data_IF_575711400707
#
_entry.id   IF_575711400707
#
_cell.length_a   1.000
_cell.length_b   1.000
_cell.length_c   1.000
_cell.angle_alpha   90.00
_cell.angle_beta   90.00
_cell.angle_gamma   90.00
#
_symmetry.space_group_name_H-M   'P 1'
#
loop_
_entity.id
_entity.type
_entity.pdbx_description
1 polymer ?
#
# COMPACT_ATOMS: atom_id res chain seq x y z
N UNK A 1 -5.61 -1.95 -45.33
CA UNK A 1 -5.58 -0.91 -44.60
C UNK A 1 -4.11 -1.22 -44.00
N UNK A 2 -3.01 -0.59 -43.54
CA UNK A 2 -1.92 -1.44 -43.01
C UNK A 2 -2.27 -0.66 -41.76
N UNK A 3 -2.41 -1.28 -40.64
CA UNK A 3 -1.92 -0.24 -39.12
C UNK A 3 -0.62 -0.22 -38.89
N UNK A 4 -0.34 1.31 -38.86
CA UNK A 4 0.66 2.11 -38.42
C UNK A 4 0.83 1.52 -37.18
N UNK A 5 1.76 0.38 -37.00
CA UNK A 5 2.12 -0.32 -35.85
C UNK A 5 2.83 1.02 -35.16
N UNK A 6 2.22 2.11 -34.28
CA UNK A 6 3.41 3.16 -33.62
C UNK A 6 4.44 2.62 -33.41
N UNK A 7 5.98 2.50 -33.25
CA UNK A 7 7.07 1.90 -32.87
C UNK A 7 6.99 2.25 -31.46
N UNK A 8 7.11 1.79 -30.52
CA UNK A 8 6.97 1.94 -28.77
C UNK A 8 8.81 2.90 -28.57
N UNK A 9 10.08 2.28 -29.33
CA UNK A 9 10.91 2.93 -28.96
C UNK A 9 10.87 4.50 -29.25
N UNK A 10 10.19 4.85 -30.60
CA UNK A 10 9.84 6.21 -30.90
C UNK A 10 8.99 6.90 -30.20
N UNK A 11 7.89 6.60 -29.52
CA UNK A 11 7.12 7.01 -28.96
C UNK A 11 7.82 7.40 -27.10
N UNK A 12 8.55 6.41 -26.84
CA UNK A 12 9.34 6.46 -25.32
C UNK A 12 10.11 7.55 -25.65
N UNK A 13 10.89 7.60 -27.06
CA UNK A 13 12.11 9.04 -26.45
C UNK A 13 11.19 9.84 -27.48
N UNK A 14 10.07 10.03 -27.63
CA UNK A 14 9.21 11.73 -28.21
C UNK A 14 8.72 12.19 -26.38
N UNK A 15 7.91 10.91 -25.76
CA UNK A 15 7.52 11.66 -24.11
C UNK A 15 8.66 11.88 -23.58
N UNK A 16 10.03 10.90 -23.69
CA UNK A 16 10.82 11.32 -22.77
C UNK A 16 11.72 12.77 -22.94
N UNK A 17 11.56 12.74 -24.18
CA UNK A 17 12.04 14.43 -24.76
C UNK A 17 11.04 15.44 -24.07
N UNK A 18 9.65 15.22 -24.43
CA UNK A 18 8.42 16.50 -23.85
C UNK A 18 8.93 16.47 -22.45
N UNK A 19 9.21 15.32 -21.49
CA UNK A 19 9.07 15.10 -20.45
C UNK A 19 9.88 16.25 -19.45
N UNK A 20 11.81 16.00 -20.20
CA UNK A 20 12.64 16.66 -19.74
C UNK A 20 12.62 17.93 -20.36
N UNK A 21 11.85 18.55 -21.64
CA UNK A 21 12.41 19.74 -22.09
C UNK A 21 11.12 20.65 -20.92
N UNK A 22 10.19 20.13 -20.65
CA UNK A 22 8.81 20.56 -19.21
C UNK A 22 9.23 20.22 -18.37
N UNK A 23 10.49 19.67 -17.87
CA UNK A 23 10.96 19.43 -16.08
C UNK A 23 11.79 20.45 -16.26
N UNK A 24 11.40 21.37 -15.27
CA UNK A 24 12.46 22.62 -14.93
C UNK A 24 13.41 21.80 -14.02
N UNK A 25 14.99 22.08 -13.96
CA UNK A 25 15.88 21.38 -13.32
C UNK A 25 15.94 21.44 -11.67
N UNK A 26 15.39 20.35 -11.24
CA UNK A 26 15.35 20.81 -9.68
C UNK A 26 16.86 21.47 -9.36
N UNK A 27 16.62 22.82 -8.63
CA UNK A 27 17.42 23.22 -8.06
C UNK A 27 17.13 23.29 -6.68
N UNK A 28 16.16 22.30 -5.80
CA UNK A 28 15.88 22.06 -4.82
C UNK A 28 16.30 20.80 -4.02
N UNK A 29 16.84 20.82 -2.64
CA UNK A 29 16.85 19.26 -1.84
C UNK A 29 16.38 18.35 -2.07
N UNK A 30 17.01 17.19 -2.72
CA UNK A 30 16.59 15.76 -3.48
C UNK A 30 16.54 15.32 -2.40
N UNK A 31 14.73 14.90 -2.68
CA UNK A 31 14.05 14.09 -2.01
C UNK A 31 13.85 12.27 -3.17
N UNK A 32 14.08 11.69 -2.03
CA UNK A 32 13.74 10.06 -2.38
C UNK A 32 12.46 9.39 -2.06
N UNK A 33 11.67 9.62 -3.25
CA UNK A 33 10.82 9.01 -3.70
C UNK A 33 10.56 7.69 -3.54
N UNK A 34 9.63 6.67 -2.63
CA UNK A 34 9.44 5.44 -2.48
C UNK A 34 8.13 5.17 -2.82
N UNK A 35 7.99 3.70 -3.47
CA UNK A 35 6.21 3.63 -3.81
C UNK A 35 6.02 2.87 -3.17
N UNK A 36 4.98 2.55 -2.20
CA UNK A 36 4.12 1.75 -1.29
C UNK A 36 3.56 0.60 -2.18
N UNK A 37 3.51 -0.64 -2.25
CA UNK A 37 3.19 -1.83 -2.81
C UNK A 37 1.62 -2.19 -1.78
N UNK A 38 1.02 -2.64 -2.60
CA UNK A 38 -0.37 -2.74 -1.51
C UNK A 38 0.05 -3.74 0.00
N UNK A 39 -0.18 -3.69 1.25
CA UNK A 39 -0.25 -3.51 2.01
C UNK A 39 -1.19 -3.38 3.32
N UNK A 40 -0.93 -3.96 4.69
CA UNK A 40 -1.79 -3.74 5.84
C UNK A 40 -0.69 -3.69 6.93
N UNK A 41 -0.99 -2.78 8.48
CA UNK A 41 -1.01 -3.20 9.20
C UNK A 41 -1.80 -3.75 10.53
N UNK A 42 -1.55 -4.54 10.77
CA UNK A 42 -2.26 -5.61 12.10
C UNK A 42 -2.40 -5.28 13.49
N UNK A 43 -3.69 -5.28 14.06
CA UNK A 43 -3.40 -5.00 15.59
C UNK A 43 -3.43 -6.34 16.28
N UNK A 44 -2.69 -6.61 17.58
CA UNK A 44 -1.78 -8.39 17.96
C UNK A 44 -3.07 -9.47 18.23
N UNK A 45 -4.59 -8.70 18.27
CA UNK A 45 -5.43 -9.97 18.13
C UNK A 45 -5.93 -10.79 16.97
N UNK A 46 -5.94 -9.18 15.93
CA UNK A 46 -5.75 -10.08 14.32
C UNK A 46 -4.22 -10.56 14.03
N UNK A 47 -3.34 -10.45 14.83
CA UNK A 47 -2.11 -11.28 14.34
C UNK A 47 -2.35 -12.69 14.78
N UNK A 48 -2.90 -12.58 16.09
CA UNK A 48 -3.19 -14.25 16.65
C UNK A 48 -4.48 -15.07 16.15
N UNK A 49 -5.38 -14.12 15.67
CA UNK A 49 -6.40 -14.65 14.68
C UNK A 49 -5.93 -15.46 13.43
N UNK A 50 -5.22 -14.47 12.98
CA UNK A 50 -4.51 -14.71 11.32
C UNK A 50 -3.72 -15.85 11.14
N UNK A 51 -2.92 -15.92 12.09
CA UNK A 51 -1.39 -16.75 12.09
C UNK A 51 -1.25 -17.64 12.91
N UNK A 52 -2.26 -17.69 14.71
CA UNK A 52 -2.44 -18.27 15.47
C UNK A 52 -2.11 -17.74 16.83
N UNK A 53 -2.49 -18.26 17.79
CA UNK A 53 -2.20 -17.87 19.25
C UNK A 53 -0.84 -17.63 19.59
N UNK A 54 -0.87 -16.15 20.02
CA UNK A 54 0.93 -16.19 20.13
C UNK A 54 1.73 -15.63 19.67
N UNK A 55 1.33 -15.75 18.27
CA UNK A 55 1.93 -15.51 17.28
C UNK A 55 2.44 -14.23 16.97
N UNK A 56 4.12 -14.12 16.30
CA UNK A 56 4.09 -12.36 16.07
C UNK A 56 4.73 -12.33 14.96
N UNK A 57 4.97 -11.31 14.67
CA UNK A 57 5.21 -10.66 13.01
C UNK A 57 6.60 -11.18 12.97
N UNK A 58 7.32 -11.92 11.70
CA UNK A 58 8.15 -11.89 11.48
C UNK A 58 9.14 -11.17 10.87
N UNK A 59 10.40 -9.96 11.26
CA UNK A 59 10.43 -9.54 10.36
C UNK A 59 11.59 -10.25 9.33
N UNK A 60 10.85 -9.42 7.68
CA UNK A 60 11.84 -9.69 6.91
C UNK A 60 12.60 -8.70 6.18
N UNK A 61 12.24 -7.76 6.08
CA UNK A 61 12.72 -6.52 5.67
C UNK A 61 12.78 -5.28 6.07
N UNK A 62 13.38 -4.45 6.65
CA UNK A 62 13.66 -2.99 7.14
C UNK A 62 13.26 -1.97 6.20
N UNK A 63 11.97 -1.00 6.81
CA UNK A 63 11.62 -0.39 5.79
C UNK A 63 12.65 1.22 5.61
N UNK A 64 12.24 2.33 5.32
CA UNK A 64 13.31 3.49 5.24
C UNK A 64 13.17 4.02 6.86
N UNK A 65 11.52 3.97 7.27
CA UNK A 65 11.56 4.74 8.83
C UNK A 65 12.37 3.39 9.72
N UNK A 66 13.13 3.83 10.43
CA UNK A 66 13.48 2.83 12.29
C UNK A 66 12.34 2.28 12.44
N UNK A 67 12.82 1.54 12.62
CA UNK A 67 11.40 0.43 13.70
C UNK A 67 10.79 -0.12 12.68
N UNK A 68 10.57 0.17 11.51
CA UNK A 68 9.47 -0.38 10.15
C UNK A 68 10.08 -1.57 9.62
N UNK A 69 9.81 -2.32 8.98
CA UNK A 69 9.39 -3.54 8.42
C UNK A 69 8.35 -3.90 8.05
N UNK A 70 8.83 -4.79 6.41
CA UNK A 70 7.74 -5.50 5.83
C UNK A 70 8.26 -6.95 6.61
N UNK A 71 7.22 -7.82 7.30
CA UNK A 71 7.13 -9.33 7.93
C UNK A 71 6.99 -10.64 7.08
N UNK A 72 6.83 -11.58 7.11
CA UNK A 72 7.19 -12.76 6.44
C UNK A 72 5.69 -12.98 6.27
N UNK A 73 4.87 -12.66 7.02
CA UNK A 73 3.24 -12.72 6.63
C UNK A 73 3.04 -11.51 6.11
N UNK A 74 1.98 -12.96 5.00
CA UNK A 74 0.64 -12.09 3.86
C UNK A 74 -0.75 -12.82 4.06
N UNK A 75 -1.67 -12.11 3.71
CA UNK A 75 -2.74 -12.26 3.99
C UNK A 75 -3.42 -11.93 2.65
N UNK A 76 -4.61 -13.30 2.25
CA UNK A 76 -5.42 -12.90 1.69
C UNK A 76 -6.47 -11.94 1.86
N UNK A 77 -6.75 -10.69 1.03
CA UNK A 77 -7.81 -9.69 1.26
C UNK A 77 -8.62 -10.08 0.27
N UNK A 78 -10.22 -10.10 0.76
CA UNK A 78 -11.54 -10.40 0.35
C UNK A 78 -12.23 -9.01 -0.28
N UNK A 79 -12.73 -8.74 -1.04
CA UNK A 79 -13.89 -8.02 -1.20
C UNK A 79 -15.10 -8.69 -2.27
N UNK A 80 -16.23 -7.67 -2.29
CA UNK A 80 -18.08 -8.08 -2.12
C UNK A 80 -17.88 -8.62 -3.51
N UNK A 81 -17.29 -8.66 -4.50
CA UNK A 81 -17.45 -8.51 -5.83
C UNK A 81 -16.56 -10.57 -6.20
N UNK A 82 -16.80 -11.16 -5.17
CA UNK A 82 -16.02 -12.65 -4.89
C UNK A 82 -14.52 -12.12 -6.21
N UNK A 83 -14.07 -11.59 -5.82
CA UNK A 83 -12.33 -11.18 -5.67
C UNK A 83 -11.58 -11.25 -4.57
N UNK A 84 -10.76 -11.05 -4.89
CA UNK A 84 -9.31 -11.26 -3.95
C UNK A 84 -8.00 -11.09 -4.37
N UNK A 85 -7.32 -10.43 -3.20
CA UNK A 85 -5.84 -9.86 -3.45
C UNK A 85 -5.03 -11.40 -2.96
N UNK A 86 -4.41 -11.95 -3.09
CA UNK A 86 -4.18 -13.05 -2.20
C UNK A 86 -2.74 -13.03 -1.09
N UNK A 87 -2.04 -12.02 -2.01
CA UNK A 87 -0.97 -12.02 -0.59
C UNK A 87 -0.63 -10.23 -0.51
N UNK A 88 -1.25 -10.11 -0.04
CA UNK A 88 -0.85 -8.81 0.83
C UNK A 88 -0.54 -8.55 2.27
N UNK A 89 0.51 -7.98 1.80
CA UNK A 89 2.54 -7.79 2.70
C UNK A 89 1.68 -7.23 4.46
N UNK A 90 2.28 -7.84 5.04
CA UNK A 90 2.29 -7.32 6.55
C UNK A 90 3.25 -6.46 7.05
N UNK A 91 3.02 -5.29 7.13
CA UNK A 91 3.80 -4.07 7.66
C UNK A 91 4.10 -4.12 9.52
N UNK A 92 4.98 -4.53 9.97
CA UNK A 92 4.94 -4.23 11.56
C UNK A 92 5.91 -3.11 12.03
N UNK A 93 6.45 -2.41 12.94
CA UNK A 93 5.21 -3.37 14.03
C UNK A 93 3.88 -3.21 14.19
N UNK A 94 3.22 -4.38 15.37
CA UNK A 94 1.75 -4.16 15.12
C UNK A 94 1.31 -2.62 15.61
N UNK A 95 -0.07 -2.67 15.28
CA UNK A 95 -0.54 -1.17 15.91
C UNK A 95 -1.70 -1.55 16.48
N UNK A 96 -2.32 -0.43 17.21
CA UNK A 96 -3.47 -0.66 17.97
C UNK A 96 -4.76 -0.70 17.66
N UNK A 97 -4.60 -0.45 15.92
CA UNK A 97 -5.94 -1.09 14.77
C UNK A 97 -5.13 -1.21 13.42
N UNK A 98 -5.91 -2.21 13.01
CA UNK A 98 -5.71 -2.69 11.72
C UNK A 98 -5.99 -1.99 10.17
N UNK A 99 -5.09 -1.68 9.53
CA UNK A 99 -5.38 -0.97 8.54
C UNK A 99 -4.97 -1.68 7.30
N UNK A 100 -5.60 -1.64 6.19
CA UNK A 100 -5.34 -2.02 4.83
C UNK A 100 -5.17 -0.49 3.64
N UNK A 101 -4.00 -0.63 3.13
CA UNK A 101 -3.53 0.56 1.99
C UNK A 101 -3.55 -0.04 0.10
N UNK A 102 -4.55 0.34 -0.16
CA UNK A 102 -4.62 -0.63 -1.20
C UNK A 102 -4.59 0.61 -2.64
N UNK A 103 -4.27 0.13 -3.73
CA UNK A 103 -4.53 1.00 -4.73
C UNK A 103 -5.60 1.38 -5.20
N UNK A 104 -6.15 2.17 -5.83
CA UNK A 104 -7.32 2.38 -6.76
C UNK A 104 -7.40 2.01 -7.58
N UNK A 105 -6.97 0.75 -8.28
CA UNK A 105 -7.09 -0.62 -9.13
C UNK A 105 -7.80 -1.33 -8.42
N UNK A 106 -6.72 -1.49 -6.93
CA UNK A 106 -7.51 -2.91 -5.99
C UNK A 106 -8.88 -2.80 -5.68
N UNK A 107 -9.09 -1.40 -5.76
CA UNK A 107 -10.52 -0.81 -5.15
C UNK A 107 -11.70 -1.35 -6.41
N UNK A 108 -11.34 -0.99 -7.51
CA UNK A 108 -12.38 -1.27 -8.17
C UNK A 108 -12.20 -2.68 -8.56
N UNK A 109 -11.14 -3.47 -8.53
CA UNK A 109 -10.95 -5.10 -8.31
C UNK A 109 -11.76 -5.58 -7.03
N UNK A 110 -11.47 -5.39 -6.26
CA UNK A 110 -12.33 -5.75 -4.83
C UNK A 110 -13.77 -5.45 -5.20
N UNK A 111 -14.36 -4.58 -5.76
CA UNK A 111 -15.45 -3.66 -5.68
C UNK A 111 -15.92 -3.10 -4.44
N UNK A 112 -15.34 -2.15 -3.93
CA UNK A 112 -14.85 -1.50 -2.71
C UNK A 112 -14.38 -0.05 -3.22
N UNK A 113 -15.28 0.90 -3.12
CA UNK A 113 -14.71 2.37 -3.03
C UNK A 113 -13.98 2.89 -1.65
N UNK A 114 -12.71 3.19 -2.19
CA UNK A 114 -11.44 3.21 -1.16
C UNK A 114 -11.36 4.86 -1.11
N UNK A 115 -11.93 5.46 0.13
CA UNK A 115 -11.13 6.86 0.70
C UNK A 115 -10.07 7.39 0.28
N UNK A 116 -9.45 8.22 0.20
CA UNK A 116 -8.02 8.77 0.41
C UNK A 116 -7.78 9.00 1.50
N UNK A 117 -7.33 8.82 2.22
CA UNK A 117 -6.92 9.18 4.03
C UNK A 117 -5.16 9.01 4.61
N UNK A 118 -5.07 9.88 4.82
CA UNK A 118 -3.67 9.87 6.35
C UNK A 118 -3.79 8.46 6.66
N UNK A 119 -2.90 7.76 7.09
CA UNK A 119 -2.69 6.77 7.83
C UNK A 119 -2.84 7.01 9.19
N UNK A 120 -3.68 6.13 9.91
CA UNK A 120 -4.77 6.27 11.00
C UNK A 120 -6.33 6.89 11.53
N UNK A 121 -6.08 7.71 9.81
CA UNK A 121 -7.79 7.99 10.05
C UNK A 121 -8.88 7.41 9.33
N UNK A 122 -8.86 6.14 9.72
CA UNK A 122 -9.68 5.10 9.53
C UNK A 122 -11.68 5.12 9.79
N UNK A 123 -11.85 6.01 10.92
CA UNK A 123 -13.14 6.33 10.82
C UNK A 123 -13.38 5.92 9.79
N UNK A 124 -14.99 5.34 9.27
CA UNK A 124 -16.18 5.40 8.31
C UNK A 124 -15.60 4.73 7.00
N UNK A 125 -14.61 4.38 6.92
CA UNK A 125 -13.88 4.01 5.68
C UNK A 125 -14.60 2.60 6.07
N UNK A 126 -14.38 2.09 4.47
CA UNK A 126 -14.82 0.33 4.45
C UNK A 126 -13.91 -0.68 5.31
N UNK A 127 -15.00 -1.79 5.17
CA UNK A 127 -14.25 -2.96 5.76
C UNK A 127 -14.01 -3.79 4.44
N UNK A 128 -13.48 -5.21 5.47
CA UNK A 128 -13.05 -6.60 4.19
C UNK A 128 -12.90 -7.18 4.99
N UNK A 129 -13.13 -9.19 4.34
CA UNK A 129 -12.61 -9.76 5.10
C UNK A 129 -11.22 -10.13 4.61
N UNK A 130 -10.32 -10.30 5.63
CA UNK A 130 -9.25 -10.50 6.03
C UNK A 130 -8.64 -12.47 6.48
N UNK A 131 -7.86 -13.18 4.98
CA UNK A 131 -8.00 -14.37 5.35
C UNK A 131 -6.71 -14.82 5.52
N UNK A 132 -6.25 -15.30 6.97
CA UNK A 132 -5.07 -15.53 6.99
C UNK A 132 -4.83 -17.52 7.25
N UNK A 133 -3.93 -18.13 7.31
CA UNK A 133 -3.36 -19.29 7.70
C UNK A 133 -4.55 -20.17 8.37
N UNK A 134 -4.30 -19.71 9.14
CA UNK A 134 -4.89 -20.01 11.08
C UNK A 134 -6.24 -19.74 11.10
N UNK A 135 -6.96 -18.75 11.01
CA UNK A 135 -8.27 -18.02 10.80
C UNK A 135 -8.68 -16.81 9.85
N UNK A 136 -9.52 -16.11 9.88
CA UNK A 136 -10.29 -15.51 9.41
C UNK A 136 -11.33 -13.97 10.30
N UNK A 137 -10.26 -12.83 9.56
CA UNK A 137 -10.95 -11.47 10.38
C UNK A 137 -11.66 -10.49 9.69
N UNK A 138 -13.18 -10.25 9.72
CA UNK A 138 -14.23 -9.60 9.13
C UNK A 138 -13.61 -8.07 9.89
N UNK A 139 -12.95 -6.94 9.13
CA UNK A 139 -13.08 -5.66 9.54
C UNK A 139 -14.24 -4.66 9.26
N UNK A 140 -14.78 -4.11 9.60
CA UNK A 140 -16.02 -3.12 9.86
C UNK A 140 -15.27 -1.78 9.11
N UNK A 141 -14.13 -1.15 9.62
CA UNK A 141 -13.59 -0.60 8.84
C UNK A 141 -12.30 -0.92 8.95
N UNK A 142 -11.22 0.48 8.01
CA UNK A 142 -9.46 0.17 8.09
C UNK A 142 -9.30 0.21 6.28
N UNK A 143 -9.95 0.30 5.60
CA UNK A 143 -9.68 0.46 3.91
C UNK A 143 -9.43 1.39 3.63
N UNK A 144 -7.95 1.96 3.35
CA UNK A 144 -7.65 3.22 2.50
C UNK A 144 -7.34 3.10 1.19
N UNK A 145 -7.57 4.18 0.62
CA UNK A 145 -5.91 4.92 -0.35
C UNK A 145 -5.42 5.63 0.35
N UNK A 146 -4.02 5.31 0.48
CA UNK A 146 -2.89 5.90 1.13
C UNK A 146 -3.20 7.40 0.56
N UNK A 147 -3.13 8.42 1.59
CA UNK A 147 -2.88 9.75 0.73
C UNK A 147 -0.83 10.04 0.82
N UNK A 148 -1.01 10.74 -0.66
CA UNK A 148 0.57 11.19 -0.81
C UNK A 148 1.36 11.89 0.63
N UNK A 149 2.67 11.53 1.21
CA UNK A 149 2.82 12.46 2.42
C UNK A 149 4.10 12.50 2.04
N UNK A 150 5.19 13.34 2.90
CA UNK A 150 6.62 13.02 2.68
C UNK A 150 6.53 13.10 4.45
N UNK A 151 7.32 12.38 4.92
CA UNK A 151 8.17 12.14 6.10
C UNK A 151 9.23 12.46 6.45
N UNK A 152 9.72 13.83 7.21
CA UNK A 152 10.56 14.36 6.94
C UNK A 152 11.17 15.02 8.58
N UNK A 153 12.23 15.17 8.88
CA UNK A 153 12.78 15.56 10.22
C UNK A 153 12.68 16.77 10.60
N UNK A 154 12.81 17.37 11.82
CA UNK A 154 13.02 18.66 12.24
C UNK A 154 13.92 19.98 11.09
N UNK A 155 15.35 19.10 11.28
CA UNK A 155 16.02 19.45 10.70
C UNK A 155 16.04 19.98 9.32
N UNK A 156 15.49 19.03 8.42
CA UNK A 156 14.92 19.06 7.11
C UNK A 156 13.68 20.63 6.80
N UNK A 157 12.63 20.21 8.10
CA UNK A 157 12.01 20.64 7.68
C UNK A 157 11.81 22.53 8.03
N UNK A 158 12.87 22.97 8.70
CA UNK A 158 13.47 24.46 8.93
C UNK A 158 13.97 25.35 7.65
#
# INVERSE_FOLDING_TARGET
MTTSTLDRQAIEQIVRQIVLERATPATGPKLVVSISARHLHLADEHVETLFGQGHKLTPMKNLYQDGFYAAEETVMVVGPKRKMLPSVRVLGPTRPHSQIELAFTDGISLGIDLPVRPSGKISGTPGCVLVGPKGVVELKEGLIRAERHVHMNLEHAK
#
